data_IF_219326140635
#
_entry.id   IF_219326140635
#
_cell.length_a   1.000
_cell.length_b   1.000
_cell.length_c   1.000
_cell.angle_alpha   90.00
_cell.angle_beta   90.00
_cell.angle_gamma   90.00
#
_symmetry.space_group_name_H-M   'P 1'
#
loop_
_entity.id
_entity.type
_entity.pdbx_description
1 polymer ?
#
# COMPACT_ATOMS: atom_id res chain seq x y z
N UNK A 1 29.74 22.36 -0.69
CA UNK A 1 29.04 21.28 -1.83
C UNK A 1 28.95 20.09 -0.67
N UNK A 2 29.52 19.88 0.51
CA UNK A 2 29.36 18.79 1.44
C UNK A 2 28.34 18.55 2.07
N UNK A 3 27.70 20.05 2.64
CA UNK A 3 26.48 20.18 3.74
C UNK A 3 24.92 19.56 3.37
N UNK A 4 25.01 19.84 1.71
CA UNK A 4 23.47 19.53 1.38
C UNK A 4 23.65 18.16 0.66
N UNK A 5 24.60 17.15 0.67
CA UNK A 5 24.34 15.91 0.24
C UNK A 5 23.87 14.81 1.71
N UNK A 6 24.13 15.89 3.39
CA UNK A 6 23.80 15.03 4.22
C UNK A 6 22.23 15.53 4.80
N UNK A 7 22.10 16.90 3.95
CA UNK A 7 20.92 17.12 4.34
C UNK A 7 19.51 16.40 4.26
N UNK A 8 19.50 16.02 2.77
CA UNK A 8 18.37 15.35 2.31
C UNK A 8 18.28 13.72 2.74
N UNK A 9 19.25 13.07 3.38
CA UNK A 9 18.59 12.00 3.96
C UNK A 9 18.58 12.34 5.47
N UNK A 10 19.12 13.43 6.46
CA UNK A 10 18.25 13.38 7.66
C UNK A 10 16.71 13.84 7.50
N UNK A 11 16.98 14.99 6.75
CA UNK A 11 15.46 14.97 6.21
C UNK A 11 14.13 14.00 6.00
N UNK A 12 14.92 13.00 5.53
CA UNK A 12 13.86 12.02 4.81
C UNK A 12 13.81 10.63 6.18
N UNK A 13 15.24 10.83 6.58
CA UNK A 13 14.79 9.94 8.04
C UNK A 13 14.44 10.27 9.57
N UNK A 14 14.30 11.56 9.40
CA UNK A 14 13.49 12.49 10.31
C UNK A 14 11.92 12.63 10.12
N UNK A 15 11.90 12.99 8.85
CA UNK A 15 10.42 12.73 8.54
C UNK A 15 9.94 11.43 8.52
N UNK A 16 10.03 10.00 7.84
CA UNK A 16 10.23 9.05 8.62
C UNK A 16 10.03 8.37 9.70
N UNK A 17 10.78 9.02 10.70
CA UNK A 17 10.75 8.59 12.36
C UNK A 17 9.57 9.11 12.58
N UNK A 18 9.53 10.54 12.48
CA UNK A 18 8.04 11.19 12.94
C UNK A 18 6.92 10.80 12.74
N UNK A 19 6.54 10.08 11.22
CA UNK A 19 5.63 9.79 10.64
C UNK A 19 5.46 8.43 11.36
N UNK A 20 6.35 7.25 12.13
CA UNK A 20 6.26 5.94 12.63
C UNK A 20 6.08 6.36 14.04
N UNK A 21 6.68 6.99 14.66
CA UNK A 21 6.32 7.69 16.16
C UNK A 21 5.07 8.04 16.15
N UNK A 22 4.70 8.43 15.19
CA UNK A 22 3.04 9.52 15.52
C UNK A 22 2.13 8.51 15.33
N UNK A 23 2.56 7.69 14.40
CA UNK A 23 1.19 6.36 13.80
C UNK A 23 1.73 5.54 15.43
N UNK A 24 2.85 5.66 15.69
CA UNK A 24 2.77 4.37 17.29
C UNK A 24 1.97 5.10 17.79
N UNK A 25 2.08 5.98 18.42
CA UNK A 25 1.28 6.77 19.58
C UNK A 25 -0.21 6.52 19.10
N UNK A 26 -0.27 6.62 18.19
CA UNK A 26 -2.07 6.62 18.05
C UNK A 26 -2.79 5.02 17.58
N UNK A 27 -1.59 4.24 17.52
CA UNK A 27 -2.34 2.94 17.07
C UNK A 27 -1.38 2.00 18.22
N UNK A 28 -1.29 2.49 19.33
CA UNK A 28 -0.52 1.92 20.38
C UNK A 28 -1.60 1.46 21.89
N UNK A 29 -3.01 1.87 21.53
CA UNK A 29 -4.01 1.48 22.05
C UNK A 29 -4.73 0.39 21.36
N UNK A 30 -4.60 0.37 19.56
CA UNK A 30 -5.22 -0.34 18.77
C UNK A 30 -4.08 -1.81 18.93
N UNK A 31 -3.23 -1.99 18.97
CA UNK A 31 -2.11 -2.64 19.23
C UNK A 31 -2.12 -4.15 20.63
N UNK A 32 -2.89 -2.91 21.51
CA UNK A 32 -3.32 -4.10 23.26
C UNK A 32 -4.76 -4.77 22.89
N UNK A 33 -5.21 -4.49 21.69
CA UNK A 33 -6.40 -5.22 21.57
C UNK A 33 -6.67 -6.54 20.30
N UNK A 34 -5.10 -6.57 19.97
CA UNK A 34 -4.94 -7.78 18.81
C UNK A 34 -5.71 -9.17 18.86
N UNK A 35 -6.65 -9.35 20.06
CA UNK A 35 -7.67 -10.61 19.86
C UNK A 35 -7.97 -10.56 18.84
N UNK A 36 -8.79 -9.68 18.36
CA UNK A 36 -10.34 -9.58 17.56
C UNK A 36 -9.24 -9.18 15.66
N UNK A 37 -9.45 -9.85 15.54
CA UNK A 37 -9.09 -10.34 13.98
C UNK A 37 -10.02 -9.52 12.72
N UNK A 38 -11.34 -8.83 13.26
CA UNK A 38 -12.09 -7.87 12.68
C UNK A 38 -11.19 -6.15 12.43
N UNK A 39 -10.55 -6.22 14.00
CA UNK A 39 -9.95 -4.66 14.40
C UNK A 39 -8.48 -5.07 13.42
N UNK A 40 -8.13 -6.19 13.23
CA UNK A 40 -6.59 -6.37 12.42
C UNK A 40 -6.61 -6.18 10.93
N UNK A 41 -8.04 -6.60 10.29
CA UNK A 41 -7.91 -6.49 9.24
C UNK A 41 -8.81 -5.11 8.59
N UNK A 42 -9.86 -4.71 9.17
CA UNK A 42 -11.13 -4.61 9.23
C UNK A 42 -10.98 -2.81 9.65
N UNK A 43 -10.34 -2.63 10.52
CA UNK A 43 -9.40 -1.35 11.49
C UNK A 43 -11.10 -1.22 12.49
N UNK A 44 -11.76 -2.27 12.58
CA UNK A 44 -13.39 -2.41 13.78
C UNK A 44 -14.11 -1.60 12.38
N UNK A 45 -14.06 -1.13 11.41
CA UNK A 45 -14.77 -0.23 9.98
C UNK A 45 -14.85 1.34 10.83
N UNK A 46 -14.16 1.49 11.68
CA UNK A 46 -14.35 2.77 11.96
C UNK A 46 -13.12 3.69 11.84
N UNK A 47 -12.98 3.60 10.47
CA UNK A 47 -12.35 5.01 10.06
C UNK A 47 -12.73 5.63 9.52
N UNK A 48 -12.51 7.12 9.39
CA UNK A 48 -12.43 8.53 8.90
C UNK A 48 -12.56 8.40 7.49
N UNK A 49 -13.81 8.99 6.69
CA UNK A 49 -13.62 9.07 5.29
C UNK A 49 -12.61 9.74 4.98
N UNK A 50 -12.20 10.44 5.29
CA UNK A 50 -11.39 11.46 5.22
C UNK A 50 -9.43 10.42 5.26
N UNK A 51 -9.58 9.83 6.01
CA UNK A 51 -8.38 8.69 6.27
C UNK A 51 -8.35 7.69 5.58
N UNK A 52 -9.84 6.97 4.81
CA UNK A 52 -9.96 6.49 3.61
C UNK A 52 -9.46 6.82 2.32
N UNK A 53 -9.89 8.21 1.71
CA UNK A 53 -9.74 9.15 0.71
C UNK A 53 -8.03 9.36 0.82
N UNK A 54 -7.84 9.66 1.84
CA UNK A 54 -6.07 9.44 1.91
C UNK A 54 -5.42 8.59 1.18
N UNK A 55 -5.58 7.56 2.16
CA UNK A 55 -5.42 6.58 1.66
C UNK A 55 -5.29 5.75 0.51
N UNK A 56 -6.29 5.77 -0.09
CA UNK A 56 -6.67 5.33 -1.84
C UNK A 56 -5.79 6.50 -2.45
N UNK A 57 -5.72 7.57 -2.39
CA UNK A 57 -4.89 8.50 -3.04
C UNK A 57 -3.37 8.39 -2.86
N UNK A 58 -2.61 7.91 -1.67
CA UNK A 58 -1.63 8.11 -1.49
C UNK A 58 -1.22 6.75 -1.72
N UNK A 59 -2.05 5.26 -1.92
CA UNK A 59 -1.60 4.09 -2.28
C UNK A 59 -1.59 4.16 -3.68
N UNK A 60 -2.14 5.25 -4.79
CA UNK A 60 -2.21 5.49 -6.42
C UNK A 60 -0.88 5.95 -6.40
N UNK A 61 -0.22 6.81 -5.84
CA UNK A 61 0.84 7.56 -5.77
C UNK A 61 1.99 6.91 -4.89
N UNK A 62 2.20 5.47 -6.06
CA UNK A 62 3.73 4.59 -5.61
C UNK A 62 4.71 5.31 -6.43
N UNK A 63 6.25 4.66 -6.30
CA UNK A 63 7.48 4.83 -6.52
C UNK A 63 7.43 4.88 -7.82
N UNK A 64 6.92 3.74 -8.56
CA UNK A 64 6.16 3.60 -9.63
C UNK A 64 6.06 4.44 -10.73
N UNK A 65 5.08 4.94 -10.47
CA UNK A 65 4.20 6.13 -10.83
C UNK A 65 5.26 7.78 -10.39
N UNK A 66 6.05 7.90 -9.65
CA UNK A 66 6.69 8.90 -9.76
C UNK A 66 7.89 8.52 -10.84
N UNK A 67 8.58 7.78 -10.62
CA UNK A 67 9.68 7.40 -11.70
C UNK A 67 9.06 7.19 -13.19
N UNK A 68 8.07 6.76 -13.27
CA UNK A 68 7.75 6.84 -14.90
C UNK A 68 6.84 8.28 -15.11
N UNK A 69 6.59 9.04 -14.35
CA UNK A 69 6.37 10.55 -14.72
C UNK A 69 7.58 11.10 -14.92
N UNK A 70 8.85 11.09 -14.47
CA UNK A 70 9.98 11.18 -14.57
C UNK A 70 10.42 10.78 -16.10
N UNK A 71 10.35 9.91 -16.42
CA UNK A 71 10.55 9.49 -17.66
C UNK A 71 9.70 9.44 -19.37
N UNK A 72 10.35 8.81 -19.90
CA UNK A 72 9.85 8.97 -21.88
C UNK A 72 7.99 8.21 -21.55
N UNK A 73 7.70 8.13 -20.65
CA UNK A 73 6.40 7.46 -20.86
C UNK A 73 5.12 7.96 -20.16
N UNK A 74 5.66 9.50 -19.82
CA UNK A 74 4.36 9.93 -19.22
C UNK A 74 2.84 10.17 -19.89
N UNK A 75 2.75 9.80 -20.98
CA UNK A 75 1.41 10.14 -21.48
C UNK A 75 1.12 8.43 -21.43
N UNK A 76 1.56 7.40 -21.15
CA UNK A 76 1.10 5.99 -20.39
C UNK A 76 0.48 6.25 -19.36
N UNK A 77 1.20 6.68 -18.69
CA UNK A 77 1.06 6.96 -17.29
C UNK A 77 -0.23 7.92 -16.94
N UNK A 78 0.14 8.79 -17.70
CA UNK A 78 -1.30 9.90 -17.47
C UNK A 78 -2.67 9.24 -18.15
N UNK A 79 -2.29 8.13 -19.30
CA UNK A 79 -3.54 7.47 -19.33
C UNK A 79 -4.35 6.53 -18.38
N UNK A 80 -3.11 6.10 -17.86
CA UNK A 80 -3.63 5.16 -16.60
C UNK A 80 -4.20 5.41 -15.42
N UNK A 81 -3.80 6.44 -15.76
CA UNK A 81 -4.47 7.67 -13.96
C UNK A 81 -5.99 7.83 -14.45
N UNK A 82 -5.85 8.24 -16.11
CA UNK A 82 -7.14 8.70 -16.32
C UNK A 82 -8.25 7.58 -16.37
N UNK A 83 -7.61 6.07 -16.79
CA UNK A 83 -8.20 5.02 -16.59
C UNK A 83 -8.59 4.54 -14.99
N UNK A 84 -7.90 4.80 -14.04
CA UNK A 84 -8.21 4.66 -12.57
C UNK A 84 -9.41 5.37 -12.20
N UNK A 85 -9.39 6.78 -12.37
CA UNK A 85 -10.62 7.80 -12.12
C UNK A 85 -11.86 6.99 -12.83
N UNK A 86 -11.99 6.53 -13.99
CA UNK A 86 -13.28 5.95 -14.34
C UNK A 86 -13.43 4.29 -13.50
N UNK A 87 -12.51 3.78 -13.36
CA UNK A 87 -12.46 2.49 -12.73
C UNK A 87 -12.71 3.08 -10.96
N UNK A 88 -12.98 3.90 -10.23
CA UNK A 88 -12.92 3.99 -8.92
C UNK A 88 -14.43 4.52 -9.16
N UNK A 89 -14.74 5.48 -10.34
CA UNK A 89 -16.18 5.76 -10.33
C UNK A 89 -17.37 4.76 -10.43
N UNK A 90 -16.67 3.92 -11.38
CA UNK A 90 -17.77 2.36 -11.38
C UNK A 90 -17.63 2.03 -10.37
N UNK A 91 -16.25 1.41 -9.44
CA UNK A 91 -16.37 0.85 -8.39
C UNK A 91 -17.30 1.95 -7.17
N UNK A 92 -17.42 2.53 -6.90
CA UNK A 92 -18.34 3.84 -5.80
C UNK A 92 -19.82 3.50 -6.26
N UNK A 93 -20.31 3.78 -7.32
CA UNK A 93 -21.47 3.50 -7.90
C UNK A 93 -22.14 1.90 -8.25
N UNK A 94 -21.52 1.20 -8.53
CA UNK A 94 -21.72 -0.57 -9.41
C UNK A 94 -21.56 -0.99 -8.21
N UNK A 95 -20.39 -1.09 -7.87
CA UNK A 95 -19.80 -2.65 -6.73
C UNK A 95 -19.63 -2.32 -5.33
N UNK A 96 -20.00 -1.12 -4.92
CA UNK A 96 -20.06 -0.99 -3.74
C UNK A 96 -21.30 -1.10 -3.08
N UNK A 97 -22.16 -0.74 -3.61
CA UNK A 97 -24.02 -1.16 -3.15
C UNK A 97 -23.54 -2.86 -3.53
N UNK A 98 -23.75 -3.29 -4.38
CA UNK A 98 -23.32 -5.00 -4.68
C UNK A 98 -22.29 -5.37 -3.26
N UNK A 99 -21.50 -4.88 -3.16
CA UNK A 99 -20.94 -5.65 -1.52
C UNK A 99 -22.03 -5.43 -0.52
N UNK A 100 -22.02 -4.12 -0.31
CA UNK A 100 -23.06 -3.62 1.16
C UNK A 100 -24.37 -4.80 0.61
N UNK A 101 -25.02 -4.94 -0.44
CA UNK A 101 -26.22 -5.81 -0.30
C UNK A 101 -25.78 -7.38 -0.72
N UNK A 102 -24.45 -7.98 -0.56
CA UNK A 102 -24.14 -9.15 -0.30
C UNK A 102 -23.41 -9.62 1.22
N UNK A 103 -22.98 -8.30 1.49
CA UNK A 103 -22.26 -8.27 2.75
C UNK A 103 -21.10 -8.92 2.97
N UNK A 104 -20.31 -8.62 1.62
CA UNK A 104 -18.90 -9.19 1.61
C UNK A 104 -18.42 -8.04 1.77
N UNK A 105 -16.75 -8.45 2.55
CA UNK A 105 -15.82 -7.57 2.61
C UNK A 105 -14.60 -7.75 1.74
N UNK A 106 -14.58 -8.73 0.44
CA UNK A 106 -13.51 -8.93 -0.24
C UNK A 106 -13.88 -9.40 -1.76
N UNK A 107 -13.59 -8.90 -3.05
CA UNK A 107 -13.58 -9.46 -4.35
C UNK A 107 -14.11 -11.43 -4.38
N UNK A 108 -13.41 -11.98 -3.35
CA UNK A 108 -13.34 -13.14 -3.41
C UNK A 108 -14.25 -13.79 -3.02
N UNK A 109 -14.85 -13.02 -1.82
CA UNK A 109 -16.00 -13.23 -1.15
C UNK A 109 -17.51 -12.83 -1.92
N UNK A 110 -17.03 -11.83 -2.74
CA UNK A 110 -18.29 -12.23 -3.82
C UNK A 110 -18.42 -13.05 -4.58
N UNK A 111 -17.33 -13.65 -5.25
CA UNK A 111 -17.43 -14.58 -6.35
C UNK A 111 -17.92 -15.88 -5.64
N UNK A 112 -17.66 -16.24 -4.37
CA UNK A 112 -18.23 -16.96 -3.82
C UNK A 112 -19.14 -17.15 -3.31
N UNK A 113 -20.02 -16.26 -3.23
CA UNK A 113 -21.49 -16.09 -3.15
C UNK A 113 -22.35 -16.11 -4.53
N UNK A 114 -21.76 -15.11 -5.47
CA UNK A 114 -22.10 -15.24 -6.95
C UNK A 114 -22.20 -17.02 -7.28
N UNK A 115 -21.05 -17.55 -6.99
CA UNK A 115 -20.87 -18.93 -7.99
C UNK A 115 -21.34 -20.32 -7.06
N UNK A 116 -21.53 -19.80 -5.50
CA UNK A 116 -22.03 -20.63 -4.54
C UNK A 116 -20.81 -21.99 -4.27
N UNK A 117 -19.64 -21.44 -4.58
CA UNK A 117 -18.53 -22.35 -4.33
C UNK A 117 -17.12 -21.44 -3.71
N UNK A 118 -16.54 -22.37 -2.66
CA UNK A 118 -15.50 -22.23 -1.96
C UNK A 118 -14.48 -22.54 -2.30
N UNK A 119 -14.64 -23.39 -3.25
CA UNK A 119 -13.00 -23.79 -4.92
C UNK A 119 -12.50 -22.30 -5.36
N UNK A 120 -13.68 -21.73 -5.81
CA UNK A 120 -13.33 -20.41 -6.90
C UNK A 120 -12.91 -19.13 -6.11
N UNK A 121 -13.38 -18.56 -4.81
CA UNK A 121 -12.39 -18.18 -3.61
C UNK A 121 -11.52 -18.36 -3.31
N UNK A 122 -10.91 -19.97 -3.42
CA UNK A 122 -9.29 -20.12 -2.67
C UNK A 122 -8.99 -19.99 -4.13
N UNK A 123 -9.02 -20.40 -5.20
CA UNK A 123 -8.18 -20.52 -5.80
C UNK A 123 -8.06 -18.93 -6.75
N UNK A 124 -8.82 -18.04 -6.59
CA UNK A 124 -8.91 -16.67 -7.38
C UNK A 124 -8.04 -15.98 -5.92
N UNK A 125 -8.26 -16.17 -5.07
CA UNK A 125 -7.43 -15.80 -3.87
C UNK A 125 -6.12 -16.11 -3.71
N UNK A 126 -5.84 -17.09 -4.32
CA UNK A 126 -4.14 -18.02 -4.20
C UNK A 126 -3.45 -17.49 -5.74
N UNK A 127 -4.18 -17.01 -7.11
CA UNK A 127 -3.87 -16.38 -8.04
C UNK A 127 -3.22 -15.38 -7.37
N UNK A 128 -4.15 -14.10 -6.63
CA UNK A 128 -3.90 -12.52 -6.49
C UNK A 128 -2.82 -12.91 -5.18
N UNK A 129 -2.44 -13.77 -4.65
CA UNK A 129 -1.82 -13.87 -3.84
C UNK A 129 -0.20 -14.10 -4.82
N UNK A 130 -0.58 -14.99 -5.22
CA UNK A 130 0.97 -15.41 -6.24
C UNK A 130 1.15 -14.44 -7.06
N UNK A 131 0.11 -13.85 -7.49
CA UNK A 131 0.43 -12.29 -8.53
C UNK A 131 1.62 -11.00 -7.68
N UNK A 132 1.01 -10.95 -6.17
CA UNK A 132 1.55 -9.87 -5.56
C UNK A 132 2.71 -10.60 -4.97
N UNK A 133 3.23 -11.64 -4.42
CA UNK A 133 4.08 -12.11 -4.31
C UNK A 133 5.01 -12.39 -5.52
N UNK A 134 5.05 -12.87 -6.15
CA UNK A 134 6.05 -12.31 -7.58
C UNK A 134 6.35 -11.47 -8.54
N UNK A 135 5.22 -11.04 -8.41
CA UNK A 135 5.46 -9.91 -9.90
C UNK A 135 5.95 -8.20 -8.89
N UNK A 136 4.39 -8.27 -8.00
CA UNK A 136 4.27 -6.74 -7.81
C UNK A 136 4.99 -6.15 -6.65
N UNK A 137 5.33 -7.45 -5.33
CA UNK A 137 6.54 -7.14 -4.30
C UNK A 137 7.26 -6.83 -4.78
N UNK A 138 8.24 -7.94 -5.82
CA UNK A 138 9.64 -7.77 -6.18
C UNK A 138 9.43 -5.79 -7.26
N UNK A 139 9.14 -5.68 -8.17
CA UNK A 139 9.06 -4.84 -8.70
C UNK A 139 8.93 -3.38 -8.06
N UNK A 140 8.16 -2.86 -6.90
CA UNK A 140 7.92 -2.11 -6.10
C UNK A 140 9.10 -2.16 -5.10
N UNK A 141 9.62 -3.07 -4.16
CA UNK A 141 10.78 -3.33 -3.88
C UNK A 141 11.73 -2.55 -5.01
N UNK A 142 12.42 -3.21 -5.96
CA UNK A 142 13.26 -2.99 -7.07
C UNK A 142 13.04 -1.21 -7.29
N UNK A 143 11.72 -0.76 -7.62
CA UNK A 143 11.88 0.89 -8.04
C UNK A 143 12.45 1.64 -6.96
N UNK A 144 11.54 0.91 -5.98
CA UNK A 144 11.80 1.70 -4.10
C UNK A 144 13.22 2.23 -4.04
N UNK A 145 13.99 1.05 -4.04
CA UNK A 145 15.29 1.06 -3.71
C UNK A 145 15.95 1.82 -4.73
N UNK A 146 15.54 1.57 -6.02
CA UNK A 146 16.71 2.27 -7.44
C UNK A 146 16.27 3.94 -6.91
N UNK A 147 15.32 4.26 -6.66
CA UNK A 147 14.99 5.92 -6.33
C UNK A 147 15.55 6.26 -4.93
N UNK A 148 15.31 5.44 -4.20
CA UNK A 148 16.90 5.57 -2.72
C UNK A 148 18.15 5.91 -3.11
N UNK A 149 18.72 4.81 -3.67
CA UNK A 149 20.28 4.62 -4.36
C UNK A 149 20.25 6.14 -5.24
N UNK A 150 19.38 5.96 -6.12
CA UNK A 150 19.61 7.26 -7.68
C UNK A 150 19.65 9.12 -6.35
N UNK A 151 18.28 8.98 -5.23
CA UNK A 151 18.67 10.30 -4.77
C UNK A 151 19.38 10.74 -3.67
N UNK A 152 20.02 9.35 -2.96
CA UNK A 152 21.13 9.99 -1.92
C UNK A 152 22.66 9.55 -3.05
N UNK A 153 23.10 9.20 -3.96
CA UNK A 153 24.02 8.88 -4.33
C UNK A 153 24.46 7.76 -3.75
N UNK A 154 24.20 6.42 -3.44
CA UNK A 154 24.59 5.46 -2.54
C UNK A 154 25.37 4.34 -3.41
N UNK A 155 26.76 4.49 -2.78
CA UNK A 155 27.38 3.45 -3.50
C UNK A 155 27.21 1.57 -3.21
N UNK A 156 25.96 1.60 -2.35
CA UNK A 156 25.35 0.68 -1.88
C UNK A 156 24.71 -0.75 -2.63
N UNK A 157 25.02 -1.63 -2.97
CA UNK A 157 24.27 -2.87 -3.77
C UNK A 157 22.66 -2.60 -3.68
N UNK A 158 21.85 -2.20 -4.65
CA UNK A 158 20.34 -2.19 -4.76
C UNK A 158 19.85 -3.31 -3.68
N UNK A 159 20.29 -4.79 -3.73
CA UNK A 159 19.30 -5.56 -2.69
C UNK A 159 19.79 -5.11 -1.25
N UNK A 160 20.44 -4.86 -0.69
CA UNK A 160 20.75 -4.60 0.87
C UNK A 160 19.38 -3.16 1.06
N UNK A 161 19.48 -2.24 0.00
CA UNK A 161 18.69 -1.23 0.38
C UNK A 161 17.44 -1.72 0.84
N UNK A 162 17.01 -2.97 -0.51
CA UNK A 162 15.53 -3.79 -1.10
C UNK A 162 15.17 -4.15 0.03
N UNK A 163 16.31 -4.74 0.80
CA UNK A 163 16.33 -5.89 1.91
C UNK A 163 15.58 -4.82 3.34
N UNK A 164 15.56 -3.63 3.80
CA UNK A 164 15.97 -2.52 4.58
C UNK A 164 14.80 -2.01 4.09
N UNK A 165 14.74 -1.59 3.15
CA UNK A 165 13.10 -1.29 3.21
C UNK A 165 11.96 -2.19 3.25
N UNK A 166 12.09 -3.48 2.60
CA UNK A 166 10.85 -4.74 3.34
C UNK A 166 11.36 -4.96 4.09
N UNK A 167 12.24 -5.19 4.97
CA UNK A 167 11.55 -5.45 6.36
C UNK A 167 11.58 -3.89 7.64
N UNK A 168 11.59 -3.19 6.87
CA UNK A 168 10.90 -1.61 7.56
C UNK A 168 9.34 -1.63 7.16
N UNK A 169 8.98 -2.12 5.90
CA UNK A 169 7.37 -1.99 5.48
C UNK A 169 7.01 -3.28 6.05
N UNK A 170 7.57 -4.41 5.92
CA UNK A 170 6.84 -5.80 6.46
C UNK A 170 6.61 -5.44 8.30
N UNK A 171 7.84 -5.21 9.28
CA UNK A 171 7.51 -4.63 10.48
C UNK A 171 6.47 -3.61 10.52
N UNK A 172 6.51 -2.48 9.57
CA UNK A 172 4.97 -1.22 9.52
C UNK A 172 4.21 -2.16 9.60
N UNK A 173 3.49 -3.23 8.69
CA UNK A 173 2.37 -3.51 8.51
C UNK A 173 1.74 -4.90 9.52
N UNK A 174 3.44 -6.07 9.80
CA UNK A 174 3.12 -6.81 10.93
C UNK A 174 3.01 -6.14 12.28
N UNK A 175 2.82 -5.25 12.90
CA UNK A 175 3.16 -4.42 14.30
C UNK A 175 1.65 -3.44 13.81
N UNK A 176 1.10 -2.98 12.96
CA UNK A 176 0.00 -2.23 13.08
C UNK A 176 -1.47 -2.43 12.65
N UNK A 177 -1.35 -3.67 11.46
CA UNK A 177 -2.00 -3.92 10.81
C UNK A 177 -3.04 -2.57 9.57
N UNK A 178 -4.32 -2.86 9.34
CA UNK A 178 -5.01 -2.53 8.33
C UNK A 178 -5.10 -0.61 8.69
N UNK A 179 -4.71 -0.68 10.42
CA UNK A 179 -5.20 0.93 10.96
C UNK A 179 -4.05 1.57 11.02
N UNK A 180 -2.52 1.07 11.27
CA UNK A 180 -1.61 2.06 10.74
C UNK A 180 -1.19 2.47 9.65
N UNK A 181 -1.61 1.14 8.41
CA UNK A 181 -0.91 1.22 7.22
C UNK A 181 -1.70 2.61 6.41
N UNK A 182 -3.15 2.68 6.84
CA UNK A 182 -4.06 4.19 6.73
C UNK A 182 -3.87 5.21 7.03
N UNK A 183 -2.97 5.35 8.26
CA UNK A 183 -2.66 6.38 9.00
C UNK A 183 -1.36 6.92 8.73
#
# INVERSE_FOLDING_TARGET
MISGALIQPAIFVGLTALVATLTWRHCRKAVRSQSDTKEYFLANSGLNWMLIAGSITLTNINTDTMVGWNGNQMLLITWWEFSAVIGLLLLAKIFVPIYYKYKCTTVTELLERRYNSKHIRATVACIFLLGDVLIFLPIMLYTSSLLIKTMFGLEVPLVAIACVTATVGASYAILGGLRAVAF
#
